data_IF_794083604837
#
_entry.id   IF_794083604837
#
_cell.length_a   1.000
_cell.length_b   1.000
_cell.length_c   1.000
_cell.angle_alpha   90.00
_cell.angle_beta   90.00
_cell.angle_gamma   90.00
#
_symmetry.space_group_name_H-M   'P 1'
#
loop_
_entity.id
_entity.type
_entity.pdbx_description
1 polymer ?
#
# COMPACT_ATOMS: atom_id res chain seq x y z
N UNK A 1 13.61 21.04 -10.37
CA UNK A 1 12.85 20.97 -9.04
C UNK A 1 12.04 19.84 -9.40
N UNK A 2 12.49 18.98 -8.13
CA UNK A 2 11.44 17.48 -7.91
C UNK A 2 10.64 17.57 -6.58
N UNK A 3 9.25 17.16 -6.47
CA UNK A 3 8.24 17.84 -5.94
C UNK A 3 7.74 16.25 -5.64
N UNK A 4 7.71 16.23 -4.55
CA UNK A 4 7.55 15.12 -3.54
C UNK A 4 5.97 15.29 -2.75
N UNK A 5 4.64 14.56 -3.14
CA UNK A 5 3.42 14.40 -1.78
C UNK A 5 3.73 13.98 -1.11
N UNK A 6 3.69 13.69 0.36
CA UNK A 6 3.04 12.67 1.02
C UNK A 6 1.40 12.59 1.60
N UNK A 7 0.93 11.89 0.98
CA UNK A 7 -0.58 12.15 1.39
C UNK A 7 -0.80 11.27 2.33
N UNK A 8 -1.73 12.39 3.61
CA UNK A 8 -2.06 11.87 4.45
C UNK A 8 -3.72 11.71 4.86
N UNK A 9 -4.16 10.05 4.48
CA UNK A 9 -5.42 9.41 4.70
C UNK A 9 -6.54 9.16 5.54
N UNK A 10 -7.53 9.27 5.64
CA UNK A 10 -8.39 8.97 6.57
C UNK A 10 -8.98 7.80 6.31
N UNK A 11 -8.49 6.35 7.00
CA UNK A 11 -9.06 5.39 6.41
C UNK A 11 -10.60 5.00 7.21
N UNK A 12 -11.11 4.21 6.94
CA UNK A 12 -12.43 3.32 6.85
C UNK A 12 -12.50 1.81 6.90
N UNK A 13 -13.47 1.20 7.27
CA UNK A 13 -14.09 0.00 7.03
C UNK A 13 -14.52 -0.49 5.87
N UNK A 14 -14.62 0.12 4.87
CA UNK A 14 -15.15 0.58 3.50
C UNK A 14 -13.71 0.32 2.74
N UNK A 15 -12.90 -0.86 1.84
CA UNK A 15 -11.99 -1.12 1.61
C UNK A 15 -12.29 -0.07 -0.46
N UNK A 16 -13.02 0.16 -0.97
CA UNK A 16 -13.79 0.83 -2.10
C UNK A 16 -13.42 2.28 -1.83
N UNK A 17 -13.48 2.65 -0.38
CA UNK A 17 -14.23 4.15 -0.21
C UNK A 17 -12.70 4.66 0.06
N UNK A 18 -11.70 3.79 0.78
CA UNK A 18 -10.34 4.02 0.90
C UNK A 18 -9.42 4.30 -0.45
N UNK A 19 -9.54 3.30 -1.34
CA UNK A 19 -9.13 3.34 -2.69
C UNK A 19 -9.97 4.57 -3.49
N UNK A 20 -10.97 4.89 -3.22
CA UNK A 20 -11.25 6.24 -3.97
C UNK A 20 -10.50 7.61 -2.84
N UNK A 21 -10.89 7.34 -2.02
CA UNK A 21 -9.74 8.83 -1.10
C UNK A 21 -8.17 8.73 -1.37
N UNK A 22 -7.68 7.40 -1.51
CA UNK A 22 -6.28 7.36 -2.14
C UNK A 22 -5.78 7.70 -3.72
N UNK A 23 -7.23 7.57 -4.56
CA UNK A 23 -7.07 8.20 -6.12
C UNK A 23 -7.33 9.47 -5.95
N UNK A 24 -8.21 10.26 -5.22
CA UNK A 24 -8.17 11.82 -5.15
C UNK A 24 -6.76 12.44 -4.76
N UNK A 25 -6.40 11.82 -3.43
CA UNK A 25 -4.99 12.26 -3.16
C UNK A 25 -3.77 12.11 -4.00
N UNK A 26 -3.82 10.88 -4.80
CA UNK A 26 -3.07 10.79 -5.64
C UNK A 26 -3.21 11.87 -6.78
N UNK A 27 -4.41 11.78 -7.59
CA UNK A 27 -4.86 13.07 -8.62
C UNK A 27 -4.65 14.57 -7.95
N UNK A 28 -4.69 14.93 -6.66
CA UNK A 28 -4.91 16.44 -6.05
C UNK A 28 -3.09 16.34 -5.89
N UNK A 29 -2.20 16.06 -5.73
CA UNK A 29 -0.63 15.81 -5.42
C UNK A 29 0.17 15.76 -6.94
N UNK A 30 -0.48 15.18 -7.92
CA UNK A 30 -0.21 15.15 -9.66
C UNK A 30 -0.59 16.22 -10.08
N UNK A 31 -1.98 16.96 -9.41
CA UNK A 31 -2.43 18.54 -10.43
C UNK A 31 -1.52 19.71 -9.55
N UNK A 32 -1.24 18.75 -8.85
CA UNK A 32 0.17 19.88 -7.63
C UNK A 32 1.46 19.95 -8.58
N UNK A 33 2.03 19.01 -9.16
CA UNK A 33 3.14 18.76 -10.24
C UNK A 33 4.02 18.16 -9.43
N UNK A 34 3.62 17.32 -8.50
CA UNK A 34 4.44 16.34 -7.83
C UNK A 34 4.80 15.02 -8.92
N UNK A 35 5.99 14.71 -8.53
CA UNK A 35 6.90 13.60 -9.31
C UNK A 35 6.88 12.50 -8.92
N UNK A 36 6.62 12.68 -7.37
CA UNK A 36 6.33 11.66 -6.65
C UNK A 36 4.95 11.52 -5.80
N UNK A 37 4.43 10.50 -5.38
CA UNK A 37 3.46 10.53 -4.90
C UNK A 37 4.24 9.11 -3.56
N UNK A 38 3.37 9.48 -2.17
CA UNK A 38 3.89 8.74 -1.41
C UNK A 38 2.46 8.16 -0.71
N UNK A 39 1.93 7.26 -0.24
CA UNK A 39 0.53 6.71 0.51
C UNK A 39 0.89 6.20 1.93
N UNK A 40 0.57 5.96 3.04
CA UNK A 40 0.75 5.97 4.25
C UNK A 40 0.49 4.09 4.42
N UNK A 41 1.03 3.68 5.20
CA UNK A 41 0.71 2.65 5.51
C UNK A 41 -0.29 1.95 5.46
N UNK A 42 -0.74 0.97 5.31
CA UNK A 42 -2.00 0.04 5.59
C UNK A 42 -3.11 1.17 5.18
N UNK A 43 -2.85 1.96 3.66
CA UNK A 43 -4.25 3.04 3.52
C UNK A 43 -5.47 1.96 3.17
N UNK A 44 -5.40 1.37 2.81
CA UNK A 44 -6.07 0.20 2.10
C UNK A 44 -7.02 -0.44 3.35
N UNK A 45 -6.93 -0.42 4.37
CA UNK A 45 -7.78 -0.89 5.42
C UNK A 45 -7.34 -0.59 6.47
N UNK A 46 -8.60 -1.16 7.35
CA UNK A 46 -8.44 -0.29 9.23
C UNK A 46 -6.88 -0.92 9.80
N UNK A 47 -6.35 -0.46 10.53
CA UNK A 47 -5.40 -0.94 11.43
C UNK A 47 -5.90 -2.00 12.28
N UNK A 48 -6.35 -3.15 12.53
CA UNK A 48 -6.21 -4.45 13.02
C UNK A 48 -6.23 -5.54 12.70
N UNK A 49 -6.19 -6.97 13.82
CA UNK A 49 -5.45 -7.52 13.26
C UNK A 49 -6.50 -8.36 12.37
N UNK A 50 -7.83 -8.31 12.64
CA UNK A 50 -8.95 -9.30 12.16
C UNK A 50 -9.08 -8.74 10.88
N UNK A 51 -8.73 -7.50 10.28
CA UNK A 51 -8.96 -6.67 9.01
C UNK A 51 -7.86 -7.42 8.51
N UNK A 52 -6.67 -7.24 8.99
CA UNK A 52 -6.06 -7.90 7.79
C UNK A 52 -5.72 -9.07 6.98
N UNK A 53 -6.00 -10.55 7.49
CA UNK A 53 -6.81 -11.58 6.39
C UNK A 53 -7.47 -11.04 5.44
N UNK A 54 -8.73 -10.45 5.74
CA UNK A 54 -9.83 -10.52 5.07
C UNK A 54 -9.20 -9.02 3.77
N UNK A 55 -8.34 -7.97 4.11
CA UNK A 55 -7.90 -7.07 3.43
C UNK A 55 -6.95 -7.21 2.70
N UNK A 56 -6.31 -8.34 2.78
CA UNK A 56 -4.67 -8.69 2.16
C UNK A 56 -5.26 -9.03 0.83
N UNK A 57 -4.63 -8.26 -0.55
CA UNK A 57 -4.85 -8.75 -1.77
C UNK A 57 -3.55 -9.45 -2.26
N UNK A 58 -3.83 -10.56 -3.48
CA UNK A 58 -2.63 -11.30 -4.24
C UNK A 58 -2.51 -10.35 -5.16
N UNK A 59 -1.08 -9.30 -5.11
CA UNK A 59 -0.58 -8.67 -6.19
C UNK A 59 -0.08 -9.31 -7.63
N UNK A 60 -0.09 -10.55 -6.81
CA UNK A 60 1.14 -11.33 -8.25
C UNK A 60 -0.21 -11.98 -9.37
N UNK A 61 -1.38 -12.41 -9.04
CA UNK A 61 -2.46 -13.00 -9.36
C UNK A 61 -3.03 -11.69 -9.99
N UNK A 62 -2.65 -10.59 -9.96
CA UNK A 62 -3.50 -9.07 -11.28
C UNK A 62 -4.49 -8.85 -10.78
N UNK A 63 -5.51 -9.40 -10.25
CA UNK A 63 -6.95 -9.20 -9.01
C UNK A 63 -6.99 -8.25 -7.74
N UNK A 64 -5.35 -7.64 -7.30
CA UNK A 64 -5.55 -6.50 -6.60
C UNK A 64 -6.43 -5.30 -7.12
N UNK A 65 -7.25 -4.74 -6.10
CA UNK A 65 -8.07 -3.63 -6.93
C UNK A 65 -7.38 -2.72 -6.17
N UNK A 66 -6.20 -2.82 -5.11
CA UNK A 66 -5.85 -1.46 -4.83
C UNK A 66 -4.49 -1.88 -5.92
N UNK A 67 -4.01 -2.51 -6.10
CA UNK A 67 -2.42 -2.56 -6.94
C UNK A 67 -3.35 -1.71 -8.49
N UNK A 68 -4.41 -3.05 -9.10
CA UNK A 68 -5.12 -1.60 -10.66
C UNK A 68 -5.13 -0.71 -10.03
N UNK A 69 -6.07 0.27 -9.04
CA UNK A 69 -6.07 1.60 -8.89
C UNK A 69 -4.90 2.56 -9.04
N UNK A 70 -3.77 1.72 -8.33
CA UNK A 70 -2.41 2.39 -8.21
C UNK A 70 -1.81 2.29 -9.93
N UNK A 71 -1.38 1.42 -10.05
CA UNK A 71 -1.79 1.23 -12.24
C UNK A 71 -1.75 1.74 -12.61
N UNK A 72 -3.12 2.44 -12.81
CA UNK A 72 -4.06 3.34 -13.60
C UNK A 72 -3.46 4.47 -12.95
N UNK A 73 -3.42 4.79 -11.92
CA UNK A 73 -2.76 6.52 -11.40
C UNK A 73 -1.45 6.44 -11.58
N UNK A 74 -0.50 5.43 -11.95
CA UNK A 74 0.40 5.49 -12.50
C UNK A 74 1.42 6.19 -13.28
N UNK A 75 0.38 7.35 -13.52
CA UNK A 75 1.57 8.43 -14.82
C UNK A 75 2.13 9.09 -14.43
N UNK A 76 2.74 9.18 -13.01
CA UNK A 76 4.35 9.90 -12.17
C UNK A 76 5.11 8.66 -11.81
N UNK A 77 6.29 8.87 -11.10
CA UNK A 77 6.77 8.14 -10.44
C UNK A 77 6.14 7.73 -8.80
N UNK A 78 5.19 6.41 -8.55
CA UNK A 78 4.88 6.22 -7.52
C UNK A 78 5.19 5.23 -6.58
N UNK A 79 5.23 4.99 -4.97
CA UNK A 79 5.34 3.91 -4.39
C UNK A 79 4.12 4.14 -2.69
N UNK A 80 3.93 3.15 -2.94
CA UNK A 80 2.71 2.58 -2.19
C UNK A 80 2.80 1.77 -1.21
N UNK A 81 2.17 1.83 0.33
CA UNK A 81 1.91 0.18 1.02
C UNK A 81 0.76 -0.48 1.38
N UNK A 82 0.84 -1.32 0.93
CA UNK A 82 -0.30 -2.12 0.93
C UNK A 82 -0.07 -3.76 1.78
N UNK A 83 -1.29 -4.01 1.73
CA UNK A 83 -1.58 -5.66 2.42
C UNK A 83 -0.99 -6.72 1.32
N UNK A 84 -0.16 -7.46 1.42
CA UNK A 84 -0.17 -8.47 0.15
C UNK A 84 -0.47 -9.57 1.02
N UNK A 85 -0.96 -10.42 0.12
CA UNK A 85 -1.27 -12.16 0.05
C UNK A 85 -0.43 -12.84 -0.69
N UNK A 86 0.61 -13.76 0.00
CA UNK A 86 1.22 -14.61 -1.71
C UNK A 86 0.83 -16.14 -0.47
N UNK A 87 -0.20 -17.08 -0.74
CA UNK A 87 0.02 -18.12 -0.39
C UNK A 87 -1.41 -17.59 0.62
N UNK A 88 -0.43 -18.40 1.67
CA UNK A 88 -1.18 -18.50 3.20
C UNK A 88 -0.39 -17.76 3.90
N UNK A 89 0.23 -16.56 3.24
CA UNK A 89 0.90 -15.73 4.10
C UNK A 89 1.32 -14.46 4.13
N UNK A 90 0.53 -13.52 5.00
CA UNK A 90 0.57 -11.96 4.63
C UNK A 90 1.71 -10.92 4.91
N UNK A 91 1.76 -10.38 3.94
CA UNK A 91 3.24 -9.74 4.50
C UNK A 91 2.12 -7.77 4.15
N UNK A 92 3.40 -6.85 5.24
CA UNK A 92 3.15 -5.41 4.74
C UNK A 92 4.25 -5.00 3.61
N UNK A 93 3.61 -4.86 2.58
CA UNK A 93 4.23 -4.99 1.39
C UNK A 93 4.04 -3.33 0.43
N UNK A 94 5.11 -2.55 0.47
CA UNK A 94 5.28 -1.08 -0.36
C UNK A 94 5.75 -1.83 -1.59
N UNK A 95 4.97 -1.17 -2.59
CA UNK A 95 4.60 -1.84 -3.87
C UNK A 95 5.25 -0.30 -4.81
N UNK A 96 5.84 -0.34 -5.92
CA UNK A 96 6.81 1.06 -6.86
C UNK A 96 5.86 0.95 -7.85
N UNK A 97 5.58 1.68 -8.43
CA UNK A 97 5.13 1.90 -9.94
C UNK A 97 5.79 2.64 -10.65
N UNK A 98 6.10 2.21 -11.71
CA UNK A 98 6.81 3.38 -12.69
C UNK A 98 5.90 3.77 -13.81
N UNK A 99 5.77 4.96 -14.67
CA UNK A 99 5.00 5.83 -15.14
C UNK A 99 4.38 5.41 -16.53
N UNK A 100 4.54 3.67 -16.56
CA UNK A 100 3.86 3.15 -17.50
C UNK A 100 3.10 2.10 -16.48
N UNK A 101 2.90 2.14 -15.38
CA UNK A 101 1.47 1.58 -14.95
C UNK A 101 2.44 0.15 -14.26
N UNK A 102 3.57 -0.18 -14.97
CA UNK A 102 3.57 -1.31 -14.28
C UNK A 102 4.50 -1.04 -13.15
N UNK A 103 4.53 -2.47 -12.23
CA UNK A 103 4.68 -3.03 -10.82
C UNK A 103 6.27 -3.05 -10.75
N UNK A 104 7.50 -2.34 -10.72
CA UNK A 104 9.00 -1.81 -10.00
C UNK A 104 9.69 -3.08 -9.33
N UNK A 105 8.63 -3.01 -8.29
CA UNK A 105 9.19 -3.32 -7.01
C UNK A 105 8.74 -3.64 -5.58
N UNK A 106 8.18 -4.30 -5.21
CA UNK A 106 7.99 -5.09 -3.69
C UNK A 106 8.90 -5.38 -2.72
N UNK A 107 8.96 -4.19 -1.74
CA UNK A 107 9.54 -4.22 -0.56
C UNK A 107 8.27 -4.57 0.60
N UNK A 108 8.90 -6.13 1.35
CA UNK A 108 7.97 -6.78 2.25
C UNK A 108 8.77 -5.80 3.44
N UNK A 109 8.13 -5.33 5.03
CA UNK A 109 8.17 -4.67 5.65
C UNK A 109 9.13 -6.35 6.44
N UNK A 110 10.67 -6.05 6.84
CA UNK A 110 11.86 -6.78 8.00
C UNK A 110 11.07 -7.12 9.20
N UNK A 111 11.11 -6.01 9.66
CA UNK A 111 11.22 -5.29 11.07
C UNK A 111 10.17 -4.57 11.39
N UNK A 112 9.22 -5.66 12.27
CA UNK A 112 8.40 -5.22 13.16
C UNK A 112 8.72 -4.86 14.45
N UNK A 113 7.87 -3.83 14.40
CA UNK A 113 7.93 -3.14 15.95
C UNK A 113 7.11 -3.59 17.14
N UNK A 114 8.28 -4.17 17.79
CA UNK A 114 7.49 -4.75 18.74
C UNK A 114 8.00 -3.82 19.93
N UNK A 115 6.96 -3.08 20.26
CA UNK A 115 6.40 -2.11 21.51
C UNK A 115 5.09 -2.80 22.13
N UNK A 116 4.71 -3.60 22.64
CA UNK A 116 3.62 -3.77 23.77
C UNK A 116 2.31 -3.78 23.02
N UNK A 117 2.28 -3.37 22.35
CA UNK A 117 1.21 -2.88 21.25
C UNK A 117 0.65 -4.12 20.41
N UNK A 118 -0.54 -4.38 20.91
CA UNK A 118 -1.35 -5.86 20.41
C UNK A 118 -1.27 -6.26 18.72
N UNK A 119 -1.22 -4.99 18.18
CA UNK A 119 -1.48 -4.74 16.53
C UNK A 119 -0.78 -5.59 15.70
N UNK A 120 0.88 -5.85 15.86
CA UNK A 120 1.58 -6.49 15.07
C UNK A 120 2.56 -7.78 15.96
N UNK A 121 1.40 -8.33 16.96
CA UNK A 121 1.51 -9.17 17.48
C UNK A 121 2.05 -10.36 16.59
N UNK A 122 2.40 -11.33 16.48
CA UNK A 122 3.22 -12.69 15.98
C UNK A 122 1.82 -13.00 16.10
N UNK A 123 1.05 -14.18 15.26
CA UNK A 123 1.61 -14.70 14.62
C UNK A 123 1.07 -13.85 13.14
N UNK A 124 0.34 -12.74 13.13
CA UNK A 124 -0.30 -12.46 11.71
C UNK A 124 0.75 -12.11 10.48
N UNK A 125 1.45 -11.96 10.54
CA UNK A 125 2.60 -11.05 9.38
C UNK A 125 3.90 -12.12 9.38
N UNK A 126 4.11 -12.46 8.42
CA UNK A 126 5.35 -13.10 7.60
C UNK A 126 6.72 -11.65 7.29
N UNK A 127 7.66 -11.78 8.16
CA UNK A 127 8.83 -10.79 7.87
C UNK A 127 9.48 -11.18 5.87
N UNK A 128 9.45 -10.06 5.22
CA UNK A 128 10.11 -9.38 4.65
C UNK A 128 12.13 -10.40 4.44
N UNK A 129 12.06 -10.44 3.55
CA UNK A 129 13.57 -11.04 3.34
C UNK A 129 14.32 -9.90 3.02
N UNK A 130 15.88 -9.62 3.66
CA UNK A 130 16.79 -8.64 3.49
C UNK A 130 17.75 -8.53 1.89
N UNK A 131 17.03 -9.91 1.12
CA UNK A 131 17.78 -10.55 0.13
C UNK A 131 16.84 -10.80 -1.29
#
# INVERSE_FOLDING_TARGET
QFKLAVCQLSICADKEQNIRHAREAIQTAADGGSKLVLLPEMWNCPYSNTSFPIYAEDIDAGDSPSSNMLSDMAGYHHRWLLLERNGDHLYNTCCIYGKDGSLKGKHRKVCFYDASSTVFSQPSFTPGSIF
#
